data_IF_542698051163
#
_entry.id   IF_542698051163
#
_cell.length_a   1.000
_cell.length_b   1.000
_cell.length_c   1.000
_cell.angle_alpha   90.00
_cell.angle_beta   90.00
_cell.angle_gamma   90.00
#
_symmetry.space_group_name_H-M   'P 1'
#
loop_
_entity.id
_entity.type
_entity.pdbx_description
1 polymer ?
#
# COMPACT_ATOMS: atom_id res chain seq x y z
N UNK A 1 -22.75 3.82 30.19
CA UNK A 1 -21.45 3.28 30.68
C UNK A 1 -20.19 3.70 29.36
N UNK A 2 -19.62 4.12 29.88
CA UNK A 2 -18.12 4.48 28.72
C UNK A 2 -17.64 2.77 27.97
N UNK A 3 -17.33 2.70 27.22
CA UNK A 3 -17.19 1.58 26.03
C UNK A 3 -15.18 1.75 26.63
N UNK A 4 -15.40 0.31 27.15
CA UNK A 4 -13.90 -0.16 27.52
C UNK A 4 -13.68 -0.19 26.07
N UNK A 5 -12.25 0.70 25.42
CA UNK A 5 -11.27 0.40 24.70
C UNK A 5 -10.19 -0.59 24.72
N UNK A 6 -10.77 -1.82 24.34
CA UNK A 6 -9.76 -2.98 24.63
C UNK A 6 -8.54 -2.06 23.69
N UNK A 7 -7.69 -2.44 24.70
CA UNK A 7 -6.35 -2.16 24.37
C UNK A 7 -4.91 -3.26 24.01
N UNK A 8 -4.70 -2.89 23.19
CA UNK A 8 -3.94 -4.30 22.53
C UNK A 8 -2.45 -3.92 22.58
N UNK A 9 -1.10 -5.22 23.38
CA UNK A 9 0.24 -4.87 23.19
C UNK A 9 0.51 -5.00 21.59
N UNK A 10 1.88 -4.52 21.53
CA UNK A 10 2.76 -4.98 20.40
C UNK A 10 2.90 -6.61 19.91
N UNK A 11 3.28 -7.15 20.79
CA UNK A 11 2.99 -8.46 20.90
C UNK A 11 1.91 -9.12 20.28
N UNK A 12 0.63 -8.56 20.87
CA UNK A 12 -0.76 -9.02 20.22
C UNK A 12 -0.75 -8.37 18.44
N UNK A 13 -0.57 -7.24 18.25
CA UNK A 13 -0.42 -6.86 17.05
C UNK A 13 -0.21 -7.45 16.14
N UNK A 14 1.04 -7.61 16.41
CA UNK A 14 2.56 -8.67 15.77
C UNK A 14 1.84 -9.43 15.15
N UNK A 15 1.06 -10.58 16.31
CA UNK A 15 0.49 -11.39 16.04
C UNK A 15 -0.50 -11.42 14.64
N UNK A 16 -1.55 -10.67 15.56
CA UNK A 16 -2.95 -10.59 14.72
C UNK A 16 -2.90 -9.98 13.31
N UNK A 17 -1.89 -9.20 13.20
CA UNK A 17 -1.04 -8.68 11.94
C UNK A 17 -0.10 -9.56 10.93
N UNK A 18 0.12 -10.27 11.81
CA UNK A 18 1.16 -11.40 10.82
C UNK A 18 2.27 -10.80 10.29
N UNK A 19 3.45 -10.13 11.51
CA UNK A 19 4.48 -9.59 10.81
C UNK A 19 4.93 -9.58 12.40
N UNK A 20 6.16 -9.38 12.40
CA UNK A 20 7.09 -8.94 13.44
C UNK A 20 7.16 -7.76 14.54
N UNK A 21 7.17 -8.17 15.82
CA UNK A 21 7.36 -7.02 16.74
C UNK A 21 8.47 -5.64 15.90
N UNK A 22 9.23 -6.08 15.38
CA UNK A 22 10.58 -5.61 14.43
C UNK A 22 9.88 -4.66 13.22
N UNK A 23 8.83 -5.30 12.52
CA UNK A 23 8.47 -4.47 11.90
C UNK A 23 7.45 -3.30 11.85
N UNK A 24 6.93 -3.73 13.54
CA UNK A 24 6.38 -2.62 13.66
C UNK A 24 6.81 -1.51 13.83
N UNK A 25 7.81 -1.52 15.15
CA UNK A 25 8.65 -0.53 15.41
C UNK A 25 9.22 0.20 14.14
N UNK A 26 9.94 -0.41 13.21
CA UNK A 26 9.59 -0.22 11.74
C UNK A 26 8.73 0.71 11.44
N UNK A 27 8.07 0.34 11.08
CA UNK A 27 6.41 1.13 10.88
C UNK A 27 6.15 2.39 11.47
N UNK A 28 6.61 2.12 12.75
CA UNK A 28 6.70 3.98 13.77
C UNK A 28 7.50 4.75 13.38
N UNK A 29 8.80 4.46 13.60
CA UNK A 29 9.83 5.08 12.84
C UNK A 29 9.59 5.72 11.85
N UNK A 30 8.88 4.79 10.79
CA UNK A 30 9.08 5.82 9.21
C UNK A 30 7.19 6.30 9.43
N UNK A 31 6.76 6.78 10.79
CA UNK A 31 5.57 7.81 10.50
C UNK A 31 4.49 6.74 9.78
N UNK A 32 4.72 5.62 9.56
CA UNK A 32 3.47 4.84 9.36
C UNK A 32 2.44 3.97 10.30
N UNK A 33 2.38 4.23 11.66
CA UNK A 33 1.74 4.28 12.23
C UNK A 33 1.93 5.15 13.27
N UNK A 34 0.79 6.20 14.06
CA UNK A 34 0.48 6.84 14.99
C UNK A 34 1.44 6.47 16.29
N UNK A 35 2.24 6.87 16.66
CA UNK A 35 2.92 6.83 18.06
C UNK A 35 1.43 6.37 19.07
N UNK A 36 1.65 5.07 19.57
CA UNK A 36 0.70 4.33 20.30
C UNK A 36 0.28 5.41 21.52
N UNK A 37 -0.58 5.69 22.51
CA UNK A 37 -0.76 5.98 23.73
C UNK A 37 -0.04 5.20 24.36
N UNK A 38 0.59 5.95 25.63
CA UNK A 38 1.13 5.30 26.74
C UNK A 38 0.90 5.13 27.93
N UNK A 39 0.22 4.08 28.80
CA UNK A 39 -0.21 3.60 29.96
C UNK A 39 0.71 4.75 30.71
N UNK A 40 0.90 5.07 31.94
CA UNK A 40 1.43 4.95 33.09
C UNK A 40 2.14 3.47 33.66
N UNK A 41 3.18 3.74 33.36
CA UNK A 41 4.45 2.85 33.40
C UNK A 41 5.08 2.29 31.98
N UNK A 42 4.72 2.93 30.92
CA UNK A 42 5.47 3.38 29.54
C UNK A 42 5.40 2.29 28.74
N UNK A 43 4.14 1.21 28.85
CA UNK A 43 3.98 0.21 27.97
C UNK A 43 2.73 1.17 26.40
N UNK A 44 2.96 0.64 25.66
CA UNK A 44 2.32 0.94 24.02
C UNK A 44 0.93 0.21 23.92
N UNK A 45 0.34 1.45 23.61
CA UNK A 45 -1.83 0.75 23.74
C UNK A 45 -1.49 0.94 22.14
N UNK A 46 -1.98 0.22 21.36
CA UNK A 46 -2.29 -0.10 20.20
C UNK A 46 -3.60 -0.46 20.44
N UNK A 47 -4.80 0.04 18.99
CA UNK A 47 -6.06 -0.31 18.77
C UNK A 47 -6.51 -1.42 17.63
N UNK A 48 -7.74 -1.88 18.02
CA UNK A 48 -7.90 -2.76 16.32
C UNK A 48 -7.67 -1.69 15.69
N UNK A 49 -7.93 -0.61 14.91
CA UNK A 49 -7.53 0.36 14.47
C UNK A 49 -6.58 0.00 13.56
N UNK A 50 -5.38 -0.04 14.18
CA UNK A 50 -3.63 -0.11 14.41
C UNK A 50 -3.31 -1.59 13.78
N UNK A 51 -4.11 -2.74 14.24
CA UNK A 51 -3.88 -3.83 13.28
C UNK A 51 -4.61 -3.90 12.10
N UNK A 52 -5.56 -3.37 11.79
CA UNK A 52 -6.39 -3.05 10.65
C UNK A 52 -5.19 -2.43 9.29
N UNK A 53 -4.61 -1.12 9.94
CA UNK A 53 -3.63 -0.25 9.43
C UNK A 53 -2.42 -1.28 9.29
N UNK A 54 -1.95 -1.61 9.99
CA UNK A 54 -0.57 -2.55 9.73
C UNK A 54 -1.00 -4.02 8.65
N UNK A 55 -2.62 -4.59 8.91
CA UNK A 55 -2.31 -5.39 7.68
C UNK A 55 -2.28 -4.56 6.21
N UNK A 56 -3.12 -3.75 5.99
CA UNK A 56 -3.24 -3.00 5.07
C UNK A 56 -1.41 -2.34 4.14
N UNK A 57 -0.21 -2.04 5.14
CA UNK A 57 0.63 -1.62 4.66
C UNK A 57 1.16 -2.85 4.25
N UNK A 58 1.14 -4.07 5.12
CA UNK A 58 1.72 -5.46 4.92
C UNK A 58 1.40 -5.98 3.49
N UNK A 59 -0.04 -5.42 3.01
CA UNK A 59 -0.95 -6.05 2.04
C UNK A 59 -0.10 -4.88 0.82
N UNK A 60 0.17 -3.87 0.73
CA UNK A 60 0.55 -2.59 -0.11
C UNK A 60 1.89 -2.97 -0.21
N UNK A 61 3.04 -3.10 0.92
CA UNK A 61 4.28 -3.79 0.67
C UNK A 61 4.39 -4.93 0.09
N UNK A 62 3.45 -5.48 -0.02
CA UNK A 62 3.84 -7.16 -1.18
C UNK A 62 3.38 -6.85 -2.57
N UNK A 63 2.94 -5.35 -3.24
CA UNK A 63 2.92 -5.12 -4.36
C UNK A 63 4.14 -4.57 -4.92
N UNK A 64 4.52 -5.50 -6.26
CA UNK A 64 5.62 -5.17 -6.50
C UNK A 64 6.14 -3.46 -7.23
N UNK A 65 6.98 -2.69 -6.94
CA UNK A 65 7.19 -1.44 -6.99
C UNK A 65 6.77 -0.32 -6.19
N UNK A 66 5.42 -0.42 -5.14
CA UNK A 66 5.47 0.11 -4.36
C UNK A 66 5.97 1.07 -3.06
N UNK A 67 6.32 2.21 -2.90
CA UNK A 67 7.57 2.73 -1.91
C UNK A 67 6.81 2.94 -0.48
N UNK A 68 7.46 2.24 0.47
CA UNK A 68 7.20 3.09 2.02
C UNK A 68 6.19 4.32 2.03
N UNK A 69 6.86 5.15 1.10
CA UNK A 69 6.59 6.91 0.60
C UNK A 69 4.89 6.58 0.30
N UNK A 70 5.11 6.21 -1.25
CA UNK A 70 3.40 5.81 -1.61
C UNK A 70 2.56 4.99 -0.49
N UNK A 71 3.13 4.02 0.30
CA UNK A 71 2.28 3.10 1.32
C UNK A 71 1.72 4.44 2.24
N UNK A 72 2.79 5.36 3.05
CA UNK A 72 2.08 6.11 3.75
C UNK A 72 1.21 7.33 3.38
N UNK A 73 1.13 7.28 2.12
CA UNK A 73 0.27 8.48 1.66
C UNK A 73 -1.22 7.79 1.14
N UNK A 74 -0.91 6.56 0.96
CA UNK A 74 -2.48 5.38 0.51
C UNK A 74 -3.14 5.33 2.25
N UNK A 75 -2.74 4.85 2.80
CA UNK A 75 -2.90 4.83 4.75
C UNK A 75 -3.27 5.87 4.95
N UNK A 76 -2.98 7.23 5.03
CA UNK A 76 -3.12 8.57 5.33
C UNK A 76 -4.76 9.30 4.82
N UNK A 77 -4.56 9.27 3.42
CA UNK A 77 -5.41 9.30 2.87
C UNK A 77 -6.65 8.37 3.55
N UNK A 78 -6.60 7.16 3.70
CA UNK A 78 -8.04 6.63 4.40
C UNK A 78 -8.41 7.29 5.73
N UNK A 79 -7.61 8.33 6.54
CA UNK A 79 -8.02 8.50 7.46
C UNK A 79 -8.78 10.09 7.05
N UNK A 80 -7.73 10.59 5.85
CA UNK A 80 -8.29 11.71 5.80
C UNK A 80 -9.91 11.53 5.48
N UNK A 81 -10.25 10.69 4.62
CA UNK A 81 -11.70 9.89 3.70
C UNK A 81 -12.19 9.92 5.11
N UNK A 82 -12.08 9.46 6.20
CA UNK A 82 -12.70 8.87 7.32
C UNK A 82 -13.07 10.56 8.24
N UNK A 83 -12.16 11.26 8.31
CA UNK A 83 -12.36 12.43 9.15
C UNK A 83 -13.47 13.67 8.13
N UNK A 84 -13.13 13.95 6.52
CA UNK A 84 -14.20 13.97 5.84
C UNK A 84 -15.87 13.16 6.06
N UNK A 85 -15.65 11.94 6.35
CA UNK A 85 -17.34 11.13 6.24
C UNK A 85 -17.55 11.39 7.93
N UNK A 86 -16.80 11.79 8.72
CA UNK A 86 -17.20 11.89 9.84
C UNK A 86 -17.63 13.19 10.24
N UNK A 87 -17.46 14.04 9.36
CA UNK A 87 -18.01 15.39 9.58
C UNK A 87 -18.88 15.53 8.38
N UNK A 88 -19.65 14.60 8.04
CA UNK A 88 -20.47 14.72 6.99
C UNK A 88 -22.04 15.10 7.47
N UNK A 89 -22.54 16.17 7.30
CA UNK A 89 -24.37 16.80 8.04
C UNK A 89 -25.46 16.49 6.55
N UNK A 90 -26.18 15.97 6.75
CA UNK A 90 -27.00 15.11 5.97
C UNK A 90 -27.99 16.94 5.57
N UNK A 91 -28.19 17.69 6.65
CA UNK A 91 -28.66 19.02 6.55
C UNK A 91 -27.66 20.24 6.12
N UNK A 92 -26.69 20.01 5.93
CA UNK A 92 -25.53 21.49 5.84
C UNK A 92 -25.84 21.89 4.42
N UNK A 93 -25.54 23.55 3.94
CA UNK A 93 -25.82 23.78 3.25
C UNK A 93 -25.08 23.10 1.66
N UNK A 94 -25.52 23.05 0.64
CA UNK A 94 -25.31 22.67 -0.46
C UNK A 94 -23.29 23.23 -0.76
N UNK A 95 -23.22 24.53 -0.36
CA UNK A 95 -21.33 24.95 -0.16
C UNK A 95 -20.72 23.87 0.29
N UNK A 96 -20.61 23.94 1.74
CA UNK A 96 -20.20 22.72 2.47
C UNK A 96 -20.37 21.15 2.19
N UNK A 97 -21.26 20.92 1.73
CA UNK A 97 -21.45 19.41 0.99
C UNK A 97 -19.96 19.57 0.05
N UNK A 98 -20.29 20.42 -1.41
CA UNK A 98 -19.38 20.69 -2.45
C UNK A 98 -18.09 20.68 -1.77
N UNK A 99 -17.82 21.40 -0.77
CA UNK A 99 -16.05 21.33 -0.63
C UNK A 99 -15.72 20.20 0.21
N UNK A 100 -16.37 19.79 0.89
CA UNK A 100 -16.41 18.21 1.50
C UNK A 100 -16.31 17.17 -0.06
N UNK A 101 -17.07 17.38 -0.68
CA UNK A 101 -16.71 16.24 -1.73
C UNK A 101 -15.40 16.50 -2.76
N UNK A 102 -15.08 17.94 -2.96
CA UNK A 102 -13.76 18.30 -3.42
C UNK A 102 -12.42 17.96 -2.95
N UNK A 103 -12.56 18.06 -1.52
CA UNK A 103 -11.16 17.63 -0.88
C UNK A 103 -11.23 15.53 -0.83
N UNK A 104 -12.32 15.38 -0.65
CA UNK A 104 -12.40 13.85 -1.38
C UNK A 104 -11.76 13.08 -2.20
N UNK A 105 -12.80 13.82 -3.18
CA UNK A 105 -12.12 13.64 -4.57
C UNK A 105 -10.25 13.67 -4.81
N UNK A 106 -10.15 15.06 -4.33
CA UNK A 106 -8.64 15.38 -4.57
C UNK A 106 -7.65 14.19 -3.28
N UNK A 107 -8.21 13.95 -2.61
CA UNK A 107 -7.68 12.45 -1.54
C UNK A 107 -7.56 11.27 -2.76
N UNK A 108 -8.84 11.16 -2.94
CA UNK A 108 -8.87 9.76 -4.22
C UNK A 108 -8.61 9.87 -5.10
N UNK A 109 -7.71 10.85 -5.79
CA UNK A 109 -7.31 11.53 -7.29
C UNK A 109 -5.82 11.10 -6.67
N UNK A 110 -5.26 11.39 -5.78
CA UNK A 110 -3.50 11.12 -5.89
C UNK A 110 -3.51 9.90 -5.41
N UNK A 111 -4.50 9.10 -4.92
CA UNK A 111 -4.62 7.57 -4.53
C UNK A 111 -3.83 6.67 -5.73
N UNK A 112 -5.20 7.17 -6.76
CA UNK A 112 -5.18 7.00 -8.03
C UNK A 112 -3.88 7.41 -8.81
N UNK A 113 -3.57 7.88 -9.10
CA UNK A 113 -2.00 8.66 -10.03
C UNK A 113 -1.26 7.84 -9.56
N UNK A 114 -1.13 7.27 -8.19
CA UNK A 114 0.15 6.81 -7.45
C UNK A 114 -0.21 5.09 -7.94
N UNK A 115 -1.61 4.52 -7.78
CA UNK A 115 -1.93 3.60 -8.79
C UNK A 115 -1.71 3.39 -10.40
N UNK A 116 -2.11 4.54 -10.86
CA UNK A 116 -2.18 4.17 -12.44
C UNK A 116 -0.10 4.48 -12.69
N UNK A 117 0.47 4.82 -12.05
CA UNK A 117 2.06 5.43 -12.38
C UNK A 117 2.29 3.83 -12.33
N UNK A 118 2.18 3.32 -11.51
CA UNK A 118 2.79 1.90 -11.04
C UNK A 118 2.02 0.77 -12.00
N UNK A 119 1.05 0.57 -12.67
CA UNK A 119 0.27 0.01 -13.59
C UNK A 119 1.46 0.40 -14.72
N UNK A 120 1.09 1.36 -15.28
CA UNK A 120 1.95 1.78 -16.70
C UNK A 120 3.70 1.50 -16.66
N UNK A 121 4.37 1.96 -15.26
CA UNK A 121 5.82 1.11 -15.09
C UNK A 121 5.55 -0.35 -15.26
N UNK A 122 4.41 -1.03 -14.10
CA UNK A 122 4.80 -2.63 -14.67
C UNK A 122 4.23 -3.08 -16.14
N UNK A 123 3.22 -2.40 -16.88
CA UNK A 123 3.23 -2.78 -18.37
C UNK A 123 4.71 -2.31 -19.10
N UNK A 124 5.16 -1.35 -19.09
CA UNK A 124 6.44 -0.89 -19.93
C UNK A 124 7.07 -2.02 -19.03
N UNK A 125 7.86 -2.38 -18.48
CA UNK A 125 8.74 -3.65 -18.13
C UNK A 125 8.20 -4.45 -18.40
N UNK A 126 6.88 -5.05 -18.71
CA UNK A 126 6.34 -6.09 -19.14
C UNK A 126 6.84 -6.53 -20.68
N UNK A 127 6.07 -5.21 -21.47
CA UNK A 127 6.75 -4.87 -22.98
C UNK A 127 8.11 -5.34 -23.19
N UNK A 128 8.90 -5.05 -22.27
CA UNK A 128 10.53 -5.08 -22.89
C UNK A 128 10.98 -6.50 -22.44
N UNK A 129 10.36 -7.32 -21.38
CA UNK A 129 10.57 -8.80 -21.12
C UNK A 129 10.03 -9.63 -22.65
N UNK A 130 8.59 -8.85 -22.90
CA UNK A 130 8.11 -9.70 -24.09
C UNK A 130 9.06 -9.31 -25.12
N UNK A 131 9.73 -8.67 -25.62
CA UNK A 131 10.79 -8.22 -26.81
C UNK A 131 11.96 -9.20 -26.86
N UNK A 132 12.62 -8.70 -25.53
CA UNK A 132 13.51 -9.83 -25.23
C UNK A 132 13.70 -11.21 -25.39
N UNK A 133 12.21 -11.95 -24.60
CA UNK A 133 11.93 -13.15 -25.18
C UNK A 133 12.11 -13.56 -26.70
N UNK A 134 11.07 -12.79 -27.92
CA UNK A 134 10.85 -12.39 -29.04
C UNK A 134 12.20 -12.58 -29.90
N UNK A 135 13.50 -11.95 -29.31
CA UNK A 135 14.82 -11.79 -29.66
C UNK A 135 15.02 -12.96 -29.21
N UNK A 136 15.26 -13.39 -28.21
CA UNK A 136 15.81 -15.12 -28.09
C UNK A 136 15.69 -15.95 -28.53
N UNK A 137 14.24 -15.83 -28.85
CA UNK A 137 13.36 -17.12 -29.56
C UNK A 137 14.50 -16.65 -31.27
N UNK A 138 13.97 -15.83 -31.83
CA UNK A 138 15.15 -15.33 -33.02
C UNK A 138 16.19 -16.00 -33.24
N UNK A 139 17.10 -15.62 -32.70
CA UNK A 139 18.42 -15.89 -31.78
C UNK A 139 18.65 -18.00 -32.26
N UNK A 140 18.04 -17.70 -31.66
CA UNK A 140 18.15 -19.64 -31.28
C UNK A 140 17.47 -20.25 -32.40
N UNK A 141 16.07 -19.97 -32.91
CA UNK A 141 15.95 -20.61 -34.33
C UNK A 141 16.99 -20.23 -35.09
N UNK A 142 18.05 -19.37 -35.99
CA UNK A 142 19.31 -18.91 -36.03
C UNK A 142 19.89 -19.95 -36.35
N UNK A 143 20.41 -20.34 -34.98
CA UNK A 143 21.47 -20.80 -34.56
C UNK A 143 21.22 -22.91 -34.31
N UNK A 144 20.07 -22.59 -34.41
CA UNK A 144 19.03 -24.46 -34.40
C UNK A 144 19.67 -24.59 -35.95
N UNK A 145 19.21 -23.67 -36.88
CA UNK A 145 19.14 -23.59 -38.41
C UNK A 145 21.07 -23.70 -38.85
N UNK A 146 21.61 -22.97 -38.23
CA UNK A 146 23.20 -23.16 -38.84
C UNK A 146 23.61 -24.53 -38.12
N UNK A 147 23.17 -24.92 -37.20
CA UNK A 147 23.78 -26.55 -36.55
C UNK A 147 23.10 -27.41 -37.26
N UNK A 148 22.21 -27.61 -37.69
CA UNK A 148 21.31 -28.57 -38.66
C UNK A 148 22.03 -28.43 -40.02
N UNK A 149 22.46 -26.93 -40.67
CA UNK A 149 23.70 -27.14 -41.77
C UNK A 149 24.52 -27.72 -42.04
N UNK A 150 25.36 -27.47 -40.69
CA UNK A 150 26.89 -28.22 -40.11
C UNK A 150 26.89 -29.63 -40.28
N UNK A 151 25.41 -30.24 -39.99
CA UNK A 151 25.65 -31.67 -39.71
C UNK A 151 25.56 -32.24 -41.15
N UNK A 152 24.92 -31.90 -41.92
CA UNK A 152 24.38 -32.48 -43.28
C UNK A 152 25.40 -31.87 -44.35
N UNK A 153 26.94 -31.37 -43.90
CA UNK A 153 27.87 -31.18 -44.88
C UNK A 153 29.05 -31.98 -44.36
#
# INVERSE_FOLDING_TARGET
>A
MPEVKEYLQIGEVAERAGVSQRTLRFYEEKGLLKPPARMEGGFRLYTEEDVRRVKQIKKLQSLLGVSLAEIKEMVEAQDTLREIRARYRPDAPPSEKLEQLQRATEVVQRQYDIVRNKVDQLLEMKGQLEEWLKTFERWRRSLEEEAAQERQG
#
